data_IF_757286990568
#
_entry.id   IF_757286990568
#
_cell.length_a   1.000
_cell.length_b   1.000
_cell.length_c   1.000
_cell.angle_alpha   90.00
_cell.angle_beta   90.00
_cell.angle_gamma   90.00
#
_symmetry.space_group_name_H-M   'P 1'
#
loop_
_entity.id
_entity.type
_entity.pdbx_description
1 polymer ?
#
# COMPACT_ATOMS: atom_id res chain seq x y z
N UNK A 1 -51.74 -9.26 -43.21
CA UNK A 1 -50.33 -8.53 -44.21
C UNK A 1 -49.95 -7.28 -42.76
N UNK A 2 -50.45 -6.93 -41.63
CA UNK A 2 -49.97 -6.16 -41.17
C UNK A 2 -49.43 -6.50 -39.58
N UNK A 3 -49.25 -7.40 -39.75
CA UNK A 3 -47.79 -7.95 -38.81
C UNK A 3 -46.74 -7.64 -39.05
N UNK A 4 -46.50 -7.60 -40.10
CA UNK A 4 -44.68 -7.49 -40.60
C UNK A 4 -44.39 -5.94 -40.71
N UNK A 5 -45.09 -4.73 -40.93
CA UNK A 5 -44.98 -3.74 -41.08
C UNK A 5 -44.70 -3.06 -39.32
N UNK A 6 -45.10 -3.61 -38.52
CA UNK A 6 -44.90 -3.11 -37.08
C UNK A 6 -43.27 -3.64 -36.71
N UNK A 7 -42.85 -4.65 -37.34
CA UNK A 7 -41.63 -5.30 -36.97
C UNK A 7 -40.29 -4.32 -37.43
N UNK A 8 -40.66 -3.97 -38.56
CA UNK A 8 -39.93 -2.99 -39.50
C UNK A 8 -39.99 -1.74 -38.70
N UNK A 9 -40.58 -1.18 -38.17
CA UNK A 9 -40.94 0.18 -37.84
C UNK A 9 -39.97 -0.09 -36.53
N UNK A 10 -40.13 -0.90 -35.25
CA UNK A 10 -39.53 -0.56 -34.14
C UNK A 10 -37.82 -1.69 -33.91
N UNK A 11 -37.60 -1.61 -35.65
CA UNK A 11 -35.83 -1.59 -35.66
C UNK A 11 -35.21 -0.62 -36.09
N UNK A 12 -36.63 0.31 -36.79
CA UNK A 12 -35.88 2.05 -37.41
C UNK A 12 -35.89 3.15 -36.18
N UNK A 13 -35.75 2.83 -34.97
CA UNK A 13 -35.49 3.70 -34.05
C UNK A 13 -34.38 4.07 -33.99
N UNK A 14 -33.85 5.09 -33.80
CA UNK A 14 -32.48 5.57 -33.64
C UNK A 14 -32.15 5.03 -32.56
N UNK A 15 -32.80 5.30 -31.68
CA UNK A 15 -32.44 5.07 -30.26
C UNK A 15 -32.28 3.40 -29.95
N UNK A 16 -32.86 2.50 -30.12
CA UNK A 16 -32.60 1.31 -30.36
C UNK A 16 -31.15 0.49 -31.33
N UNK A 17 -31.15 0.96 -31.96
CA UNK A 17 -29.89 0.66 -33.06
C UNK A 17 -28.73 1.15 -31.78
N UNK A 18 -29.03 2.41 -31.82
CA UNK A 18 -27.50 2.83 -30.53
C UNK A 18 -27.34 1.94 -29.39
N UNK A 19 -28.59 1.29 -28.92
CA UNK A 19 -28.44 0.47 -27.93
C UNK A 19 -28.04 -0.87 -28.01
N UNK A 20 -28.02 -1.31 -29.56
CA UNK A 20 -27.61 -2.67 -29.85
C UNK A 20 -26.17 -2.37 -30.44
N UNK A 21 -25.58 -1.38 -30.17
CA UNK A 21 -24.71 -1.18 -31.04
C UNK A 21 -23.23 -1.23 -30.27
N UNK A 22 -24.08 -0.52 -28.55
CA UNK A 22 -23.23 -0.23 -27.68
C UNK A 22 -23.36 -1.45 -26.77
N UNK A 23 -24.04 -2.29 -26.89
CA UNK A 23 -23.51 -3.50 -26.51
C UNK A 23 -23.07 -4.64 -26.98
N UNK A 24 -22.80 -4.77 -28.11
CA UNK A 24 -21.99 -5.15 -29.24
C UNK A 24 -20.60 -4.29 -28.87
N UNK A 25 -20.63 -3.60 -28.88
CA UNK A 25 -19.26 -3.08 -28.62
C UNK A 25 -17.96 -3.09 -27.71
N UNK A 26 -19.33 -3.33 -26.45
CA UNK A 26 -18.94 -3.35 -24.50
C UNK A 26 -18.77 -4.83 -24.79
N UNK A 27 -19.36 -6.21 -25.70
CA UNK A 27 -19.23 -7.07 -25.38
C UNK A 27 -18.00 -7.61 -25.50
N UNK A 28 -17.41 -6.84 -27.55
CA UNK A 28 -16.20 -7.48 -28.10
C UNK A 28 -15.07 -6.80 -27.34
N UNK A 29 -14.85 -6.03 -26.85
CA UNK A 29 -14.10 -5.38 -25.62
C UNK A 29 -13.95 -5.95 -24.70
N UNK A 30 -14.77 -6.27 -23.64
CA UNK A 30 -15.18 -7.18 -23.03
C UNK A 30 -14.39 -8.29 -22.74
N UNK A 31 -14.25 -9.43 -23.84
CA UNK A 31 -13.72 -10.38 -23.89
C UNK A 31 -13.03 -10.41 -24.86
N UNK A 32 -11.94 -9.38 -25.39
CA UNK A 32 -10.75 -9.43 -25.82
C UNK A 32 -10.01 -9.05 -24.84
N UNK A 33 -10.10 -8.09 -23.57
CA UNK A 33 -9.59 -7.94 -22.62
C UNK A 33 -9.34 -9.10 -21.58
N UNK A 34 -10.18 -9.97 -21.80
CA UNK A 34 -10.20 -10.91 -20.81
C UNK A 34 -9.56 -12.37 -21.34
N UNK A 35 -9.14 -12.48 -22.48
CA UNK A 35 -8.46 -13.62 -23.40
C UNK A 35 -6.95 -12.52 -23.36
N UNK A 36 -6.31 -11.36 -23.83
CA UNK A 36 -5.41 -11.00 -23.35
C UNK A 36 -4.85 -10.87 -21.74
N UNK A 37 -5.49 -10.87 -20.90
CA UNK A 37 -5.17 -11.44 -19.36
C UNK A 37 -4.94 -12.25 -18.78
N UNK A 38 -6.21 -13.44 -19.40
CA UNK A 38 -6.74 -14.57 -18.45
C UNK A 38 -5.58 -15.87 -18.84
N UNK A 39 -4.29 -15.71 -19.02
CA UNK A 39 -3.09 -16.54 -18.81
C UNK A 39 -2.29 -16.34 -17.97
N UNK A 40 -3.09 -17.03 -16.82
CA UNK A 40 -1.71 -17.32 -15.50
C UNK A 40 -1.54 -18.91 -15.84
N UNK A 41 -0.67 -19.73 -15.52
CA UNK A 41 -0.53 -21.03 -15.31
C UNK A 41 -0.53 -21.70 -14.25
N UNK A 42 -1.89 -22.81 -14.61
CA UNK A 42 -2.27 -23.59 -13.21
C UNK A 42 -0.83 -24.71 -13.23
N UNK A 43 -0.41 -24.68 -12.72
CA UNK A 43 0.65 -25.45 -12.34
C UNK A 43 -0.19 -26.71 -11.39
N UNK A 44 -0.43 -28.35 -11.75
CA UNK A 44 -0.37 -29.32 -11.04
C UNK A 44 0.44 -29.71 -10.16
N UNK A 45 0.00 -30.77 -9.56
CA UNK A 45 1.33 -31.56 -8.38
C UNK A 45 1.27 -32.85 -9.37
N UNK A 46 2.79 -33.19 -9.03
CA UNK A 46 3.44 -34.40 -9.16
C UNK A 46 4.09 -34.69 -8.23
N UNK A 47 4.06 -36.03 -7.45
CA UNK A 47 4.67 -36.38 -6.68
C UNK A 47 6.01 -37.33 -6.59
N UNK A 48 6.67 -37.32 -6.13
CA UNK A 48 8.18 -38.67 -6.05
C UNK A 48 9.44 -38.31 -7.00
N UNK A 49 10.17 -37.83 -6.49
CA UNK A 49 11.29 -38.73 -5.84
C UNK A 49 12.49 -37.75 -4.83
N UNK A 50 12.89 -39.00 -3.99
CA UNK A 50 13.84 -38.71 -2.72
C UNK A 50 15.25 -38.63 -3.33
N UNK A 51 16.04 -37.49 -3.03
CA UNK A 51 17.14 -37.40 -2.61
C UNK A 51 17.90 -36.33 -1.96
N UNK A 52 18.31 -36.32 -0.86
CA UNK A 52 19.01 -35.66 0.55
C UNK A 52 19.66 -34.51 0.05
N UNK A 53 18.98 -33.45 0.32
CA UNK A 53 19.81 -32.29 0.64
C UNK A 53 19.69 -31.55 2.14
N UNK A 54 20.35 -31.05 2.48
CA UNK A 54 19.83 -30.24 3.82
C UNK A 54 19.35 -28.73 2.98
N UNK A 55 18.03 -28.63 2.52
CA UNK A 55 17.51 -27.19 2.17
C UNK A 55 16.84 -27.23 3.70
N UNK A 56 17.37 -25.86 4.47
CA UNK A 56 16.98 -25.15 5.64
C UNK A 56 15.55 -24.79 4.84
N UNK A 57 14.75 -25.59 4.76
CA UNK A 57 13.25 -25.19 4.57
C UNK A 57 12.96 -23.80 5.52
N UNK A 58 13.60 -22.75 5.08
CA UNK A 58 12.93 -21.09 5.42
C UNK A 58 11.40 -21.03 5.31
N UNK A 59 10.80 -22.10 6.04
CA UNK A 59 9.08 -22.15 6.11
C UNK A 59 8.82 -21.32 7.27
N UNK A 60 8.27 -20.04 7.18
CA UNK A 60 7.35 -19.57 8.11
C UNK A 60 7.46 -18.96 9.23
N UNK A 61 9.06 -18.08 9.11
CA UNK A 61 8.58 -16.94 9.96
C UNK A 61 7.79 -15.77 9.45
N UNK A 62 6.39 -16.38 9.32
CA UNK A 62 5.40 -14.97 9.45
C UNK A 62 5.11 -14.27 10.39
N UNK A 63 6.51 -13.38 10.93
CA UNK A 63 6.28 -12.31 11.78
C UNK A 63 5.16 -11.40 11.94
N UNK A 64 5.01 -10.56 12.76
CA UNK A 64 4.15 -9.71 12.59
C UNK A 64 4.83 -8.30 11.31
N UNK A 65 4.27 -8.12 10.45
CA UNK A 65 4.76 -6.75 10.37
C UNK A 65 3.68 -5.45 10.66
N UNK A 66 4.53 -4.33 10.57
CA UNK A 66 4.26 -2.86 10.96
C UNK A 66 4.88 -1.52 10.35
N UNK A 67 4.45 -0.76 10.81
CA UNK A 67 4.69 1.00 10.24
C UNK A 67 4.53 1.59 11.59
N UNK A 68 5.59 2.39 11.79
CA UNK A 68 5.38 3.47 12.71
C UNK A 68 5.77 4.76 12.32
N UNK A 69 4.50 5.57 12.91
CA UNK A 69 4.56 6.93 12.60
C UNK A 69 4.75 8.08 13.79
N UNK A 70 6.13 8.46 13.88
CA UNK A 70 6.71 9.09 15.14
C UNK A 70 6.14 10.67 15.01
N UNK A 71 5.50 11.26 15.53
CA UNK A 71 5.01 12.12 15.38
C UNK A 71 5.81 13.19 16.49
N UNK A 72 6.35 14.43 16.06
CA UNK A 72 7.31 15.05 16.87
C UNK A 72 6.15 16.25 17.67
N UNK A 73 6.13 15.88 19.31
CA UNK A 73 5.13 16.60 20.70
C UNK A 73 5.22 18.13 21.14
N UNK A 74 6.83 18.31 20.51
CA UNK A 74 6.94 19.98 21.26
C UNK A 74 6.17 20.49 19.89
N UNK A 75 5.88 20.05 19.20
CA UNK A 75 5.25 21.19 17.36
C UNK A 75 3.87 21.97 17.96
N UNK A 76 3.61 20.93 18.93
CA UNK A 76 2.06 21.52 19.61
C UNK A 76 0.87 20.81 18.34
N UNK A 77 1.29 19.97 17.24
CA UNK A 77 0.22 20.03 16.11
C UNK A 77 -1.22 19.38 16.66
N UNK A 78 -2.05 20.60 16.19
CA UNK A 78 -3.09 19.99 16.17
C UNK A 78 -3.36 18.75 15.47
N UNK A 79 -5.07 17.92 16.46
CA UNK A 79 -5.01 16.63 15.62
C UNK A 79 -5.67 16.58 13.97
N UNK A 80 -5.73 17.71 13.24
CA UNK A 80 -6.54 17.70 12.20
C UNK A 80 -4.53 17.63 11.01
N UNK A 81 -4.38 18.32 11.31
CA UNK A 81 -2.35 18.45 11.01
C UNK A 81 -1.92 17.41 11.50
N UNK A 82 -1.97 16.82 12.55
CA UNK A 82 -1.02 15.01 12.82
C UNK A 82 -1.43 13.86 12.00
N UNK A 83 -2.93 14.11 11.48
CA UNK A 83 -3.50 13.15 10.95
C UNK A 83 -2.92 13.32 9.54
N UNK A 84 -3.10 14.62 8.71
CA UNK A 84 -2.38 14.50 7.53
C UNK A 84 -0.99 14.27 7.39
N UNK A 85 -0.51 14.92 8.53
CA UNK A 85 1.37 14.89 8.56
C UNK A 85 1.42 12.90 8.51
N UNK A 86 1.21 12.53 9.15
CA UNK A 86 1.35 10.80 9.66
C UNK A 86 0.39 10.09 8.46
N UNK A 87 -0.32 10.90 7.29
CA UNK A 87 -1.15 9.91 6.11
C UNK A 87 0.06 10.45 5.29
N UNK A 88 1.03 11.58 5.25
CA UNK A 88 1.78 11.59 4.15
C UNK A 88 3.10 11.13 3.93
N UNK A 89 3.23 10.77 5.67
CA UNK A 89 4.72 9.82 6.07
C UNK A 89 3.91 8.27 5.42
N UNK A 90 2.91 7.80 5.83
CA UNK A 90 2.50 6.30 5.04
C UNK A 90 2.46 6.66 3.74
N UNK A 91 1.64 7.38 2.92
CA UNK A 91 2.05 6.87 1.66
C UNK A 91 3.52 7.31 1.04
N UNK A 92 4.38 7.88 1.53
CA UNK A 92 5.50 7.96 1.07
C UNK A 92 6.81 6.60 1.59
N UNK A 93 6.26 6.16 2.82
CA UNK A 93 6.88 5.09 3.03
C UNK A 93 6.30 4.00 2.47
N UNK A 94 4.88 3.84 1.80
CA UNK A 94 4.17 2.70 1.04
C UNK A 94 4.74 2.76 -0.16
N UNK A 95 5.22 4.16 -1.42
CA UNK A 95 5.32 4.49 -2.38
C UNK A 95 7.51 3.82 -2.19
N UNK A 96 7.89 4.01 -1.36
CA UNK A 96 9.72 3.45 -1.27
C UNK A 96 9.34 2.30 -1.33
N UNK A 97 8.70 1.65 -0.16
CA UNK A 97 9.16 -0.06 -0.05
C UNK A 97 8.13 -0.73 -1.32
N UNK A 98 7.18 -0.26 -2.04
CA UNK A 98 6.70 -0.67 -3.08
C UNK A 98 7.87 -0.86 -4.26
N UNK A 99 8.94 -0.26 -4.18
CA UNK A 99 10.09 -0.20 -5.16
C UNK A 99 10.89 -0.91 -4.72
N UNK A 100 11.38 -0.56 -3.61
CA UNK A 100 12.41 -1.38 -2.81
C UNK A 100 12.22 -3.05 -2.55
N UNK A 101 11.52 -2.80 -1.61
CA UNK A 101 11.35 -4.42 -1.42
C UNK A 101 9.43 -4.58 -1.50
N UNK A 102 9.08 -5.09 -2.57
CA UNK A 102 8.30 -5.68 -2.67
C UNK A 102 6.99 -6.60 -2.18
N UNK A 103 7.99 -7.77 -1.31
CA UNK A 103 7.66 -8.88 -0.75
C UNK A 103 6.97 -8.24 1.03
N UNK A 104 8.33 -7.54 1.51
CA UNK A 104 8.21 -6.87 2.73
C UNK A 104 6.52 -6.03 2.87
N UNK A 105 6.33 -5.40 1.59
CA UNK A 105 4.56 -5.02 1.21
C UNK A 105 4.17 -5.49 1.56
N UNK A 106 4.11 -6.25 0.63
CA UNK A 106 2.99 -7.62 0.52
C UNK A 106 2.62 -8.29 2.05
N UNK A 107 3.88 -8.76 2.96
CA UNK A 107 3.11 -9.59 4.56
C UNK A 107 2.85 -8.70 5.10
N UNK A 108 3.28 -6.98 5.30
CA UNK A 108 2.53 -5.86 5.89
C UNK A 108 1.19 -6.07 5.63
N UNK A 109 1.22 -5.93 4.37
CA UNK A 109 -0.37 -5.70 3.66
C UNK A 109 -1.65 -7.09 4.01
N UNK A 110 -0.79 -8.43 4.48
CA UNK A 110 -1.31 -9.39 4.95
C UNK A 110 -1.39 -9.46 5.98
N UNK A 111 -0.43 -8.95 7.01
CA UNK A 111 -0.91 -8.24 8.47
C UNK A 111 -2.20 -7.36 8.71
N UNK A 112 -3.25 -7.00 7.78
CA UNK A 112 -3.83 -5.90 7.58
C UNK A 112 -3.31 -4.52 7.50
N UNK A 113 -2.10 -4.54 7.54
CA UNK A 113 -1.12 -2.83 7.12
C UNK A 113 -1.32 -2.48 8.10
N UNK A 114 -0.92 -2.59 9.38
CA UNK A 114 -1.10 -2.02 10.66
C UNK A 114 0.15 -0.85 10.82
N UNK A 115 -0.37 0.23 11.33
CA UNK A 115 0.16 1.54 11.73
C UNK A 115 0.06 2.08 13.44
N UNK A 116 1.27 2.00 13.71
CA UNK A 116 1.31 2.90 15.26
C UNK A 116 1.56 4.08 15.22
N UNK A 117 0.89 5.03 15.97
CA UNK A 117 1.34 6.39 15.81
C UNK A 117 1.72 6.60 17.53
N UNK A 118 3.18 7.38 17.29
CA UNK A 118 3.87 7.18 18.66
C UNK A 118 4.45 8.57 18.45
N UNK A 119 5.68 8.68 19.86
CA UNK A 119 5.59 10.31 19.87
C UNK A 119 7.08 10.66 20.13
N UNK A 120 7.96 11.28 19.69
CA UNK A 120 9.51 11.88 20.05
C UNK A 120 9.09 13.64 20.82
N UNK A 121 10.29 13.83 21.64
CA UNK A 121 10.12 14.87 22.05
C UNK A 121 10.18 16.10 21.34
N UNK A 122 11.23 15.93 20.29
CA UNK A 122 11.95 17.17 19.94
C UNK A 122 12.01 16.65 18.30
N UNK A 123 13.49 17.56 17.51
CA UNK A 123 13.83 16.80 16.27
C UNK A 123 15.34 16.50 16.20
N UNK A 124 15.77 16.43 17.62
CA UNK A 124 17.15 15.91 17.39
C UNK A 124 16.72 14.01 17.58
N UNK A 125 15.92 13.57 18.58
CA UNK A 125 15.55 12.38 18.94
C UNK A 125 14.95 11.84 17.78
N UNK A 126 14.09 12.45 16.81
CA UNK A 126 13.12 12.35 15.54
C UNK A 126 14.61 11.81 14.69
N UNK A 127 15.51 12.59 14.82
CA UNK A 127 16.76 12.15 13.85
C UNK A 127 17.76 11.13 13.94
N UNK A 128 17.89 10.64 15.53
CA UNK A 128 18.43 9.62 16.33
C UNK A 128 17.65 8.62 15.46
N UNK A 129 15.94 8.08 16.03
CA UNK A 129 15.09 7.63 15.33
C UNK A 129 15.76 7.18 14.01
N UNK A 130 15.57 8.31 12.94
CA UNK A 130 15.81 7.69 11.62
C UNK A 130 17.23 7.53 10.79
N UNK A 131 18.08 7.84 11.73
CA UNK A 131 19.48 7.20 11.89
C UNK A 131 19.64 5.42 12.27
N UNK A 132 19.12 5.26 13.70
CA UNK A 132 18.84 4.23 13.99
C UNK A 132 17.93 3.34 12.96
N UNK A 133 17.06 3.35 12.60
CA UNK A 133 16.14 2.59 11.54
C UNK A 133 16.98 2.50 10.11
N UNK A 134 17.77 3.68 9.51
CA UNK A 134 18.45 3.83 8.66
C UNK A 134 19.49 2.30 8.74
N UNK A 135 20.51 2.35 10.17
CA UNK A 135 21.40 1.11 10.08
C UNK A 135 21.07 -0.21 9.89
N UNK A 136 19.77 -0.27 10.78
CA UNK A 136 18.89 -1.59 10.82
C UNK A 136 18.54 -1.74 9.31
N UNK A 137 18.37 -1.18 7.99
CA UNK A 137 17.63 -1.20 6.46
C UNK A 137 16.66 -1.05 6.49
N UNK A 138 15.83 -0.15 7.33
CA UNK A 138 14.21 0.11 7.56
C UNK A 138 13.97 0.94 6.50
N UNK A 139 13.08 0.94 5.55
CA UNK A 139 13.03 2.22 5.09
C UNK A 139 11.90 3.20 6.04
N UNK A 140 12.62 4.34 5.37
CA UNK A 140 11.97 5.67 6.32
C UNK A 140 11.52 6.54 5.38
N UNK A 141 10.98 7.49 6.44
CA UNK A 141 10.37 8.69 5.25
C UNK A 141 9.75 9.59 6.42
N UNK A 142 10.95 10.84 6.18
CA UNK A 142 10.88 12.04 6.47
C UNK A 142 9.94 13.37 6.23
N UNK A 143 8.84 13.44 6.92
CA UNK A 143 7.80 14.81 6.44
C UNK A 143 8.41 15.70 6.90
N UNK A 144 8.36 17.09 5.97
CA UNK A 144 8.39 18.19 6.28
C UNK A 144 7.40 19.49 6.27
N UNK A 145 7.23 20.04 7.21
CA UNK A 145 5.82 20.74 6.95
C UNK A 145 5.97 21.78 5.78
N UNK A 146 5.65 22.54 4.80
CA UNK A 146 5.81 23.18 3.78
C UNK A 146 5.27 24.98 4.18
N UNK A 147 5.08 25.04 5.72
CA UNK A 147 5.01 26.19 6.07
C UNK A 147 3.65 26.54 5.38
N UNK A 148 2.31 26.22 5.13
CA UNK A 148 1.07 26.36 5.06
C UNK A 148 0.05 26.68 6.04
N UNK A 149 0.98 26.18 7.53
CA UNK A 149 0.18 26.41 8.79
C UNK A 149 1.38 27.38 9.95
N UNK A 150 0.63 27.02 11.07
CA UNK A 150 0.93 28.00 12.34
C UNK A 150 2.47 27.25 12.65
N UNK A 151 3.19 26.37 11.86
CA UNK A 151 5.04 26.33 12.31
C UNK A 151 5.72 26.31 11.09
N UNK A 152 7.04 26.62 11.64
CA UNK A 152 8.12 27.24 10.87
C UNK A 152 8.23 26.48 9.72
N UNK A 153 7.88 27.30 8.59
CA UNK A 153 8.07 26.29 7.09
C UNK A 153 9.50 25.38 7.49
N UNK A 154 9.38 23.75 6.50
CA UNK A 154 10.91 23.36 6.79
C UNK A 154 11.07 22.45 7.95
N UNK A 155 9.95 22.93 9.13
CA UNK A 155 10.21 21.81 10.39
C UNK A 155 9.81 20.17 9.73
N UNK A 156 10.96 19.96 10.27
CA UNK A 156 10.22 17.98 10.05
C UNK A 156 9.05 17.79 10.79
N UNK A 157 8.25 16.94 10.99
CA UNK A 157 7.14 16.93 11.41
C UNK A 157 6.72 15.31 11.80
N UNK A 158 6.98 14.70 10.52
CA UNK A 158 6.74 13.29 11.72
C UNK A 158 7.99 12.42 10.76
N UNK A 159 8.25 11.20 11.63
CA UNK A 159 9.23 9.98 10.64
C UNK A 159 7.99 9.06 10.50
N UNK A 160 8.09 8.34 9.63
CA UNK A 160 7.36 6.64 9.02
C UNK A 160 9.14 5.96 8.81
N UNK A 161 8.42 4.58 9.81
CA UNK A 161 9.51 4.01 9.84
C UNK A 161 8.65 2.31 9.26
N UNK A 162 9.43 2.24 8.44
CA UNK A 162 9.11 0.51 8.02
C UNK A 162 7.91 0.64 6.49
N UNK A 163 6.93 0.09 6.39
CA UNK A 163 6.64 -1.39 6.96
C UNK A 163 7.87 -2.41 6.96
N UNK A 164 7.53 -2.94 7.77
CA UNK A 164 9.08 -3.96 8.11
C UNK A 164 8.79 -5.14 9.33
N UNK A 165 10.13 -5.61 9.92
CA UNK A 165 9.57 -6.91 11.13
C UNK A 165 9.28 -6.28 11.88
N UNK A 166 8.01 -6.50 12.64
CA UNK A 166 7.99 -5.81 13.71
C UNK A 166 9.16 -5.29 15.32
N UNK A 167 9.65 -6.65 15.44
CA UNK A 167 10.86 -7.40 16.35
C UNK A 167 11.97 -5.99 16.14
N UNK A 168 12.55 -6.08 14.65
CA UNK A 168 13.41 -4.90 14.13
C UNK A 168 12.64 -3.43 14.79
N UNK A 169 11.59 -3.37 14.44
CA UNK A 169 10.49 -1.67 14.44
C UNK A 169 10.86 -1.53 16.00
N UNK A 170 10.64 -2.64 16.85
CA UNK A 170 10.39 -2.52 18.75
C UNK A 170 11.58 -2.05 18.76
N UNK A 171 12.84 -2.44 17.83
CA UNK A 171 14.63 -1.91 18.86
C UNK A 171 14.88 -0.67 18.40
N UNK A 172 14.18 0.04 17.57
CA UNK A 172 14.11 1.31 17.23
C UNK A 172 12.87 2.08 18.15
N UNK A 173 11.55 1.95 17.96
CA UNK A 173 10.93 2.54 18.33
C UNK A 173 10.18 1.94 20.18
N UNK A 174 10.43 0.64 20.33
CA UNK A 174 9.32 -0.11 21.54
C UNK A 174 9.53 0.55 22.61
N UNK A 175 10.41 1.64 23.23
CA UNK A 175 10.58 2.92 24.53
C UNK A 175 9.46 3.84 24.29
N UNK A 176 9.32 4.16 23.11
CA UNK A 176 8.27 5.54 22.59
C UNK A 176 7.13 5.47 23.00
N UNK A 177 6.44 6.34 23.39
CA UNK A 177 5.23 6.53 24.12
C UNK A 177 4.15 6.11 23.14
N UNK A 178 2.64 5.97 23.08
CA UNK A 178 1.64 5.95 22.20
C UNK A 178 1.44 7.80 22.33
N UNK A 179 1.41 8.27 21.02
CA UNK A 179 0.81 9.60 20.76
C UNK A 179 -0.16 10.39 21.59
#
# INVERSE_FOLDING_TARGET
MLSRSLVMEYLAHPGTLSLAVGVACGMCLGWGLRVHFGKLPKSSPSETDTETGTETSTLGESGEYKMILVVRSDLKMGKGKVAAQCSHAAVSAYKQIQRRNPHVLKQWEYCGQPKVVVKAPDEEALMELLTHAKMLGLTVSLIQDAGRTQIEPGSRTVLGIGPGPADLMDKVTGHLKLY
#
